data_IF_379772343849
#
_entry.id   IF_379772343849
#
_cell.length_a   1.000
_cell.length_b   1.000
_cell.length_c   1.000
_cell.angle_alpha   90.00
_cell.angle_beta   90.00
_cell.angle_gamma   90.00
#
_symmetry.space_group_name_H-M   'P 1'
#
loop_
_entity.id
_entity.type
_entity.pdbx_description
1 polymer ?
#
# COMPACT_ATOMS: atom_id res chain seq x y z
N UNK A 1 27.72 0.53 -18.12
CA UNK A 1 28.12 0.52 -16.81
C UNK A 1 29.48 -0.48 -17.07
N UNK A 2 30.27 -0.65 -16.25
CA UNK A 2 31.58 -1.10 -16.06
C UNK A 2 31.18 -2.43 -14.63
N UNK A 3 31.11 -3.79 -14.83
CA UNK A 3 31.71 -4.78 -13.86
C UNK A 3 32.41 -4.27 -13.19
N UNK A 4 32.19 -3.72 -11.56
CA UNK A 4 33.22 -4.16 -10.46
C UNK A 4 32.72 -5.26 -9.32
N UNK A 5 34.29 -5.68 -9.48
CA UNK A 5 34.44 -6.80 -9.07
C UNK A 5 35.26 -7.19 -7.67
N UNK A 6 33.85 -7.66 -6.70
CA UNK A 6 34.11 -7.05 -5.33
C UNK A 6 35.00 -8.38 -4.58
N UNK A 7 34.42 -9.77 -5.10
CA UNK A 7 35.23 -10.89 -4.82
C UNK A 7 35.56 -12.12 -5.61
N UNK A 8 35.80 -13.04 -6.00
CA UNK A 8 36.08 -14.23 -7.21
C UNK A 8 36.75 -13.70 -8.47
N UNK A 9 36.77 -14.79 -9.24
CA UNK A 9 37.21 -14.31 -10.59
C UNK A 9 36.23 -14.97 -11.59
N UNK A 10 34.77 -14.77 -11.35
CA UNK A 10 33.80 -15.74 -12.13
C UNK A 10 33.62 -13.98 -12.78
N UNK A 11 33.23 -13.92 -14.04
CA UNK A 11 32.84 -12.72 -15.12
C UNK A 11 31.98 -13.23 -15.60
N UNK A 12 30.75 -12.75 -15.81
CA UNK A 12 29.44 -13.28 -16.42
C UNK A 12 29.40 -12.26 -17.84
N UNK A 13 28.86 -13.28 -19.32
CA UNK A 13 29.24 -12.28 -20.34
C UNK A 13 27.82 -10.99 -19.95
N UNK A 14 28.29 -9.72 -20.69
CA UNK A 14 27.11 -8.81 -21.23
C UNK A 14 25.54 -9.38 -21.10
N UNK A 15 25.75 -10.22 -22.17
CA UNK A 15 24.16 -10.91 -22.55
C UNK A 15 23.58 -11.29 -21.38
N UNK A 16 24.36 -11.46 -20.54
CA UNK A 16 23.81 -12.63 -19.28
C UNK A 16 23.15 -11.81 -18.02
N UNK A 17 23.45 -10.55 -18.25
CA UNK A 17 23.37 -9.51 -17.00
C UNK A 17 22.13 -8.72 -17.21
N UNK A 18 21.66 -8.70 -19.38
CA UNK A 18 20.37 -7.83 -19.82
C UNK A 18 19.33 -8.37 -19.79
N UNK A 19 19.08 -9.73 -19.33
CA UNK A 19 17.99 -10.56 -19.30
C UNK A 19 17.23 -10.49 -18.12
N UNK A 20 16.15 -9.60 -17.65
CA UNK A 20 15.81 -8.93 -16.53
C UNK A 20 15.02 -10.40 -16.02
N UNK A 21 15.47 -11.00 -14.92
CA UNK A 21 15.23 -13.10 -14.06
C UNK A 21 14.45 -12.06 -13.08
N UNK A 22 13.30 -12.27 -13.36
CA UNK A 22 12.42 -11.75 -11.79
C UNK A 22 12.39 -13.33 -10.94
N UNK A 23 12.64 -13.04 -9.78
CA UNK A 23 13.44 -14.20 -8.37
C UNK A 23 12.03 -13.95 -7.86
N UNK A 24 10.91 -14.77 -7.38
CA UNK A 24 10.15 -14.30 -6.31
C UNK A 24 10.15 -14.86 -5.43
N UNK A 25 10.20 -14.24 -4.36
CA UNK A 25 10.72 -14.68 -2.79
C UNK A 25 9.35 -14.89 -1.95
N UNK A 26 8.74 -15.71 -1.42
CA UNK A 26 8.12 -15.59 -0.27
C UNK A 26 8.59 -15.67 0.95
N UNK A 27 8.78 -14.56 2.11
CA UNK A 27 9.34 -14.82 3.40
C UNK A 27 8.03 -14.88 4.26
N UNK A 28 8.25 -16.31 5.19
CA UNK A 28 7.11 -16.22 6.00
C UNK A 28 7.02 -15.42 7.21
N UNK A 29 6.07 -15.70 7.74
CA UNK A 29 6.09 -14.91 8.90
C UNK A 29 6.67 -15.51 10.49
N UNK A 30 7.21 -16.57 10.20
CA UNK A 30 7.36 -17.42 11.25
C UNK A 30 9.45 -17.08 10.87
N UNK A 31 10.13 -17.48 11.96
CA UNK A 31 11.34 -17.73 11.96
C UNK A 31 11.63 -19.16 11.24
N UNK A 32 12.46 -19.08 10.71
CA UNK A 32 12.98 -20.43 9.49
C UNK A 32 14.19 -21.13 10.07
N UNK A 33 14.73 -21.93 10.16
CA UNK A 33 15.59 -23.05 9.78
C UNK A 33 16.48 -22.79 8.73
N UNK A 34 16.72 -22.29 7.87
CA UNK A 34 17.37 -21.71 6.99
C UNK A 34 18.15 -20.73 6.90
N UNK A 35 18.96 -20.74 7.32
CA UNK A 35 19.86 -19.35 8.03
C UNK A 35 19.67 -17.88 6.44
N UNK A 36 19.80 -18.22 5.48
CA UNK A 36 19.36 -17.42 4.59
C UNK A 36 18.20 -16.97 4.48
N UNK A 37 16.86 -17.59 4.36
CA UNK A 37 16.08 -17.35 4.85
C UNK A 37 15.95 -16.29 5.44
N UNK A 38 15.96 -16.80 6.39
CA UNK A 38 15.95 -15.93 8.19
C UNK A 38 16.42 -14.56 7.78
N UNK A 39 18.13 -14.89 7.24
CA UNK A 39 18.20 -13.57 7.33
C UNK A 39 17.54 -12.54 6.58
N UNK A 40 17.54 -12.88 4.89
CA UNK A 40 16.38 -12.21 4.24
C UNK A 40 15.43 -11.67 5.41
N UNK A 41 14.35 -12.43 5.46
CA UNK A 41 13.02 -12.25 6.82
C UNK A 41 13.51 -11.55 7.70
N UNK A 42 14.96 -11.00 8.22
CA UNK A 42 15.12 -9.82 9.25
C UNK A 42 15.41 -8.97 8.72
N UNK A 43 16.33 -8.99 7.61
CA UNK A 43 16.44 -7.91 6.74
C UNK A 43 15.13 -6.61 5.77
N UNK A 44 13.88 -7.42 5.40
CA UNK A 44 13.09 -7.49 5.03
C UNK A 44 11.68 -7.21 5.14
N UNK A 45 11.28 -8.34 6.21
CA UNK A 45 10.02 -8.44 6.62
C UNK A 45 9.73 -8.55 8.25
N UNK A 46 10.79 -8.14 9.16
CA UNK A 46 10.94 -8.20 10.44
C UNK A 46 10.35 -6.65 10.81
N UNK A 47 9.07 -6.35 11.48
CA UNK A 47 8.80 -5.13 12.16
C UNK A 47 9.52 -4.85 13.31
N UNK A 48 11.32 -4.23 13.69
CA UNK A 48 12.18 -4.65 14.64
C UNK A 48 12.82 -2.91 14.03
N UNK A 49 13.13 -2.62 15.27
CA UNK A 49 14.36 -1.24 15.04
C UNK A 49 15.19 -1.95 14.14
N UNK A 50 15.68 -0.63 13.39
CA UNK A 50 16.76 -1.25 12.15
C UNK A 50 18.11 -1.22 13.91
N UNK A 51 18.30 -0.79 14.58
CA UNK A 51 19.02 -0.98 15.56
C UNK A 51 19.35 -2.29 16.34
N UNK A 52 17.94 -3.31 16.56
CA UNK A 52 17.83 -4.14 16.95
C UNK A 52 18.50 -5.39 15.04
N UNK A 53 17.68 -5.18 14.68
CA UNK A 53 18.14 -5.81 13.23
C UNK A 53 19.75 -5.34 12.76
N UNK A 54 20.37 -4.64 13.27
CA UNK A 54 21.61 -4.62 12.85
C UNK A 54 22.22 -5.50 13.87
N UNK A 55 22.06 -5.46 15.35
CA UNK A 55 22.73 -6.33 16.49
C UNK A 55 22.42 -7.55 16.30
N UNK A 56 21.16 -8.17 15.19
CA UNK A 56 20.86 -9.77 14.69
C UNK A 56 21.82 -10.02 13.75
N UNK A 57 21.90 -9.27 13.07
CA UNK A 57 22.95 -9.00 11.64
C UNK A 57 24.50 -9.06 11.94
N UNK A 58 24.51 -8.13 13.08
CA UNK A 58 26.11 -8.34 13.36
C UNK A 58 26.57 -10.08 14.14
N UNK A 59 25.68 -10.80 15.34
CA UNK A 59 25.84 -11.42 15.97
C UNK A 59 25.55 -12.79 15.20
N UNK A 60 24.49 -12.83 14.49
CA UNK A 60 24.24 -14.11 14.13
C UNK A 60 24.80 -14.35 12.71
N UNK A 61 25.26 -13.44 11.83
CA UNK A 61 25.83 -13.44 10.47
C UNK A 61 26.80 -12.91 10.23
N UNK A 62 27.62 -12.10 11.34
CA UNK A 62 28.70 -11.06 10.82
C UNK A 62 28.49 -10.16 10.04
N UNK A 63 27.61 -9.93 10.00
CA UNK A 63 27.19 -8.43 8.68
C UNK A 63 27.35 -7.33 9.45
N UNK A 64 28.46 -6.32 9.34
CA UNK A 64 28.53 -5.12 10.12
C UNK A 64 28.20 -3.96 9.40
N UNK A 65 26.95 -3.48 9.94
CA UNK A 65 26.58 -2.23 8.81
C UNK A 65 27.38 -0.68 9.64
N UNK A 66 27.27 0.07 8.57
CA UNK A 66 27.49 1.20 9.40
C UNK A 66 26.08 2.31 9.69
N UNK A 67 26.33 2.87 9.91
CA UNK A 67 25.27 4.10 10.22
C UNK A 67 24.49 4.58 8.89
N UNK A 68 24.70 4.70 7.74
CA UNK A 68 24.05 5.06 6.81
C UNK A 68 23.34 3.50 5.85
N UNK A 69 24.00 2.01 6.41
CA UNK A 69 23.40 1.32 5.86
C UNK A 69 22.55 0.91 6.76
N UNK A 70 22.41 1.17 7.80
CA UNK A 70 21.18 1.30 9.15
C UNK A 70 20.12 2.13 8.95
N UNK A 71 20.35 3.13 8.38
CA UNK A 71 19.82 4.01 8.29
C UNK A 71 18.73 3.80 6.62
N UNK A 72 19.40 3.08 5.50
CA UNK A 72 18.36 2.47 4.84
C UNK A 72 17.39 1.51 5.05
N UNK A 73 18.25 0.17 6.22
CA UNK A 73 17.65 -1.06 6.72
C UNK A 73 16.67 -0.61 6.82
N UNK A 74 16.39 0.50 7.71
CA UNK A 74 15.40 0.88 8.13
C UNK A 74 13.78 1.25 7.39
N UNK A 75 14.31 1.75 6.31
CA UNK A 75 13.80 1.95 4.48
C UNK A 75 13.18 0.76 4.39
N UNK A 76 14.16 -0.58 3.96
CA UNK A 76 13.75 -1.70 3.43
C UNK A 76 12.38 -2.32 4.29
N UNK A 77 11.65 -2.11 5.51
CA UNK A 77 10.89 -2.53 5.99
C UNK A 77 9.50 -1.72 5.69
N UNK A 78 9.85 -0.58 5.52
CA UNK A 78 8.83 0.33 5.15
C UNK A 78 8.31 0.76 3.55
N UNK A 79 9.07 -0.53 2.64
CA UNK A 79 8.45 -0.28 1.28
C UNK A 79 7.03 -0.93 0.79
N UNK A 80 6.93 -1.65 1.43
CA UNK A 80 5.41 -2.45 1.39
C UNK A 80 4.39 -1.69 2.05
N UNK A 81 5.24 -1.32 3.19
CA UNK A 81 4.14 -0.47 4.14
C UNK A 81 3.68 0.56 3.29
N UNK A 82 4.47 1.57 2.86
CA UNK A 82 4.33 2.58 1.77
C UNK A 82 2.95 2.32 0.92
N UNK A 83 3.60 1.22 0.03
CA UNK A 83 2.12 0.91 -1.05
C UNK A 83 1.17 0.43 -0.30
N UNK A 84 0.80 -0.43 0.38
CA UNK A 84 0.12 -0.95 1.76
C UNK A 84 -1.20 0.14 2.23
N UNK A 85 -0.39 1.33 2.94
CA UNK A 85 -1.36 2.23 3.41
C UNK A 85 -1.73 3.32 2.39
N UNK A 86 -1.06 3.47 1.27
CA UNK A 86 -1.47 4.45 0.44
C UNK A 86 -3.52 3.65 -0.55
N UNK A 87 -2.68 2.17 -0.58
CA UNK A 87 -3.83 1.10 -1.24
C UNK A 87 -5.02 1.29 -0.43
N UNK A 88 -4.91 0.80 1.24
CA UNK A 88 -5.51 0.96 2.02
C UNK A 88 -6.46 2.94 2.48
N UNK A 89 -6.00 3.45 2.29
CA UNK A 89 -6.19 4.96 2.73
C UNK A 89 -7.24 5.47 1.73
N UNK A 90 -6.94 5.01 0.28
CA UNK A 90 -7.39 5.19 -1.28
C UNK A 90 -8.31 4.41 -0.98
N UNK A 91 -8.29 3.55 -1.12
CA UNK A 91 -9.42 2.23 -0.89
C UNK A 91 -10.71 2.62 0.75
N UNK A 92 -10.38 3.22 1.64
CA UNK A 92 -11.08 3.40 2.66
C UNK A 92 -12.07 4.84 2.28
N UNK A 93 -11.11 6.07 1.85
CA UNK A 93 -11.49 7.14 1.75
C UNK A 93 -12.70 7.15 0.60
N UNK A 94 -12.81 5.98 -0.64
CA UNK A 94 -13.17 5.99 -1.69
C UNK A 94 -14.36 5.55 -1.09
N UNK A 95 -14.14 4.43 -0.52
CA UNK A 95 -15.41 3.23 -0.52
C UNK A 95 -16.21 4.12 0.83
N UNK A 96 -15.84 4.66 2.06
CA UNK A 96 -16.93 5.77 2.84
C UNK A 96 -17.26 7.02 1.85
N UNK A 97 -16.74 7.45 0.91
CA UNK A 97 -17.43 8.07 0.28
C UNK A 97 -18.68 7.79 -0.69
N UNK A 98 -18.87 6.92 -1.43
CA UNK A 98 -19.05 6.49 -2.31
C UNK A 98 -20.30 5.71 -1.25
N UNK A 99 -19.97 5.10 0.10
CA UNK A 99 -21.41 4.71 0.74
C UNK A 99 -21.85 5.30 1.54
N UNK A 100 -21.79 6.99 1.61
CA UNK A 100 -22.46 7.99 1.93
C UNK A 100 -22.92 8.59 1.34
N UNK A 101 -22.67 8.88 -0.09
CA UNK A 101 -23.54 9.31 -1.12
C UNK A 101 -24.68 8.16 -1.77
N UNK A 102 -24.33 6.86 -1.75
CA UNK A 102 -25.61 5.75 -2.37
C UNK A 102 -26.69 5.91 -0.90
N UNK A 103 -26.37 5.77 0.31
CA UNK A 103 -27.38 6.22 1.41
C UNK A 103 -28.14 7.64 1.25
N UNK A 104 -27.43 8.72 0.96
CA UNK A 104 -28.10 9.86 0.70
C UNK A 104 -28.81 9.93 -0.31
N UNK A 105 -28.65 9.29 -1.95
CA UNK A 105 -29.42 8.91 -2.79
C UNK A 105 -30.36 8.28 -2.46
N UNK A 106 -30.73 7.21 -1.88
CA UNK A 106 -31.61 6.05 -2.01
C UNK A 106 -32.46 6.98 -0.86
N UNK A 107 -32.21 7.61 0.09
CA UNK A 107 -33.21 8.19 0.71
C UNK A 107 -33.94 9.44 0.14
N UNK A 108 -32.75 10.19 -0.84
CA UNK A 108 -33.59 10.91 -1.62
C UNK A 108 -34.71 10.76 -2.57
N UNK A 109 -34.53 9.24 -2.89
CA UNK A 109 -35.39 8.94 -3.95
C UNK A 109 -36.12 8.39 -3.35
N UNK A 110 -36.30 7.51 -2.20
CA UNK A 110 -37.70 7.22 -1.29
C UNK A 110 -38.54 8.97 -0.78
N UNK A 111 -37.70 10.06 -0.66
CA UNK A 111 -38.70 10.78 -0.31
C UNK A 111 -39.68 11.42 -1.29
N UNK A 112 -38.22 11.55 -2.12
CA UNK A 112 -38.82 12.20 -3.41
C UNK A 112 -40.42 11.35 -4.13
N UNK A 113 -39.99 9.74 -4.22
CA UNK A 113 -41.26 9.02 -4.99
C UNK A 113 -42.36 9.01 -3.84
N UNK A 114 -42.28 9.21 -2.56
CA UNK A 114 -43.07 8.72 -1.11
C UNK A 114 -43.85 10.47 -1.14
N UNK A 115 -43.47 11.13 -1.37
CA UNK A 115 -44.14 12.61 -1.24
C UNK A 115 -44.45 13.76 -2.37
N UNK A 116 -43.58 13.00 -3.52
CA UNK A 116 -43.51 13.88 -4.48
C UNK A 116 -42.81 15.22 -4.72
N UNK A 117 -42.15 15.26 -3.44
CA UNK A 117 -41.75 16.80 -3.57
C UNK A 117 -40.36 17.14 -4.84
N UNK A 118 -39.74 18.30 -4.88
CA UNK A 118 -38.90 18.63 -6.05
C UNK A 118 -37.47 18.37 -4.87
N UNK A 119 -36.31 17.74 -5.60
CA UNK A 119 -34.49 17.57 -5.37
C UNK A 119 -34.32 18.79 -4.31
N UNK A 120 -34.74 19.93 -5.01
CA UNK A 120 -34.21 20.82 -3.59
C UNK A 120 -35.08 20.62 -2.52
N UNK A 121 -36.10 20.14 -2.62
CA UNK A 121 -36.84 20.55 -1.38
C UNK A 121 -36.68 19.07 -0.49
N UNK A 122 -36.38 17.97 -0.79
CA UNK A 122 -35.94 16.72 -0.25
C UNK A 122 -34.22 16.94 0.04
N UNK A 123 -33.03 17.25 -0.12
CA UNK A 123 -32.30 17.74 0.26
C UNK A 123 -32.43 19.01 1.15
N UNK A 124 -33.01 19.91 1.03
CA UNK A 124 -33.42 20.94 2.06
C UNK A 124 -33.87 19.90 3.57
N UNK A 125 -34.82 18.89 3.20
CA UNK A 125 -35.13 18.13 4.46
C UNK A 125 -34.44 17.51 5.03
N UNK A 126 -33.40 16.64 4.31
CA UNK A 126 -32.77 15.73 4.83
C UNK A 126 -31.01 16.58 5.23
N UNK A 127 -31.21 17.70 5.44
CA UNK A 127 -30.22 18.86 5.78
C UNK A 127 -28.82 18.72 4.47
N UNK A 128 -29.22 18.02 3.51
CA UNK A 128 -27.94 17.82 2.47
C UNK A 128 -27.76 19.12 2.12
N UNK A 129 -26.43 19.96 1.79
CA UNK A 129 -26.14 20.92 1.22
C UNK A 129 -26.60 21.18 -0.47
N UNK A 130 -27.32 22.28 -0.64
CA UNK A 130 -27.84 22.37 -1.99
C UNK A 130 -26.53 22.74 -2.95
N UNK A 131 -25.46 23.15 -2.40
CA UNK A 131 -23.87 23.24 -3.15
C UNK A 131 -23.96 21.72 -4.42
N UNK A 132 -24.36 20.71 -3.16
CA UNK A 132 -24.21 19.51 -4.13
C UNK A 132 -25.25 18.86 -4.99
N UNK A 133 -26.13 19.90 -5.29
CA UNK A 133 -27.77 19.46 -5.80
C UNK A 133 -27.23 19.15 -7.75
N UNK A 134 -26.08 19.33 -8.42
CA UNK A 134 -25.67 19.14 -9.43
C UNK A 134 -24.91 18.02 -9.18
N UNK A 135 -24.34 17.14 -8.45
CA UNK A 135 -24.19 15.81 -7.90
C UNK A 135 -25.28 14.81 -7.90
N UNK A 136 -26.05 14.71 -6.91
CA UNK A 136 -27.23 14.17 -6.74
C UNK A 136 -28.03 14.42 -8.38
N UNK A 137 -28.13 14.99 -8.80
CA UNK A 137 -29.00 15.24 -10.28
C UNK A 137 -28.52 14.39 -10.84
N UNK A 138 -27.37 14.33 -11.23
CA UNK A 138 -26.03 13.20 -12.10
C UNK A 138 -26.50 11.86 -11.47
N UNK A 139 -26.23 11.59 -10.03
CA UNK A 139 -26.39 9.76 -9.62
C UNK A 139 -27.99 9.74 -9.44
N UNK A 140 -28.84 10.68 -9.78
CA UNK A 140 -30.66 10.40 -9.27
C UNK A 140 -30.74 10.04 -11.20
N UNK A 141 -29.99 10.81 -12.06
CA UNK A 141 -30.65 10.71 -13.59
C UNK A 141 -29.54 9.32 -14.52
N UNK A 142 -29.28 8.79 -13.80
CA UNK A 142 -28.28 7.35 -13.84
C UNK A 142 -28.71 6.14 -14.16
N UNK A 143 -30.58 6.00 -14.05
CA UNK A 143 -31.26 5.13 -14.20
C UNK A 143 -31.61 4.56 -15.60
N UNK A 144 -31.24 4.98 -16.29
CA UNK A 144 -32.03 4.70 -17.87
C UNK A 144 -31.35 4.14 -18.61
#
# INVERSE_FOLDING_TARGET
MTEERLHGKYRAEQWQYNLLNVVMLYLGNRKTQDSLIEMLRIIFKEKAPALEKKQQLEEEYGIHLTEDETKELKKMCNLSEGVYNDGFNNGFDNGVNVGTLNRAKEDLQNLIESTGWSLEKAMQVLRIPLEEKDHYEKALKKEH
#
